data_IF_475718856172
#
_entry.id   IF_475718856172
#
_cell.length_a   1.000
_cell.length_b   1.000
_cell.length_c   1.000
_cell.angle_alpha   90.00
_cell.angle_beta   90.00
_cell.angle_gamma   90.00
#
_symmetry.space_group_name_H-M   'P 1'
#
loop_
_entity.id
_entity.type
_entity.pdbx_description
1 polymer ?
#
# COMPACT_ATOMS: atom_id res chain seq x y z
N UNK A 1 7.70 3.62 -25.45
CA UNK A 1 7.57 2.94 -23.70
C UNK A 1 8.14 4.30 -22.80
N UNK A 2 9.46 5.31 -23.45
CA UNK A 2 9.39 6.02 -22.28
C UNK A 2 8.12 7.44 -21.69
N UNK A 3 7.40 7.45 -23.10
CA UNK A 3 6.26 8.70 -22.46
C UNK A 3 5.31 7.84 -21.33
N UNK A 4 5.47 6.15 -21.28
CA UNK A 4 4.32 5.92 -20.60
C UNK A 4 5.51 5.98 -19.23
N UNK A 5 6.73 5.60 -19.30
CA UNK A 5 7.13 5.89 -18.23
C UNK A 5 7.28 6.92 -17.13
N UNK A 6 7.42 7.72 -18.14
CA UNK A 6 7.06 9.37 -17.56
C UNK A 6 5.75 9.72 -17.55
N UNK A 7 4.89 9.33 -17.60
CA UNK A 7 3.84 9.47 -17.27
C UNK A 7 3.54 8.68 -15.68
N UNK A 8 4.17 7.36 -15.82
CA UNK A 8 3.97 6.67 -14.16
C UNK A 8 5.19 7.17 -13.01
N UNK A 9 5.72 7.93 -13.42
CA UNK A 9 6.90 8.54 -12.34
C UNK A 9 6.11 9.79 -12.23
N UNK A 10 5.16 10.43 -12.64
CA UNK A 10 4.57 11.62 -12.24
C UNK A 10 3.82 11.64 -10.51
N UNK A 11 4.26 12.89 -9.86
CA UNK A 11 4.21 12.53 -8.35
C UNK A 11 2.40 12.08 -8.00
N UNK A 12 1.53 12.21 -8.20
CA UNK A 12 -0.13 11.81 -7.77
C UNK A 12 0.03 10.57 -8.35
N UNK A 13 0.75 9.89 -9.84
CA UNK A 13 0.55 8.31 -9.39
C UNK A 13 1.59 7.32 -8.71
N UNK A 14 2.77 7.94 -8.37
CA UNK A 14 3.33 7.59 -7.31
C UNK A 14 2.58 7.21 -6.33
N UNK A 15 2.28 8.29 -5.84
CA UNK A 15 0.57 8.32 -4.61
C UNK A 15 -0.05 7.39 -4.77
N UNK A 16 -0.48 7.33 -5.54
CA UNK A 16 -1.70 6.10 -6.13
C UNK A 16 -1.01 4.67 -6.21
N UNK A 17 -0.10 4.61 -6.75
CA UNK A 17 0.26 3.17 -6.31
C UNK A 17 1.14 2.58 -4.72
N UNK A 18 1.44 3.98 -4.09
CA UNK A 18 1.79 3.84 -2.97
C UNK A 18 0.50 3.00 -2.10
N UNK A 19 -0.47 4.12 -1.95
CA UNK A 19 -1.70 4.34 -1.42
C UNK A 19 -2.39 2.29 -1.52
N UNK A 20 -2.43 2.51 -2.77
CA UNK A 20 -2.94 1.50 -2.88
C UNK A 20 -2.14 0.25 -2.22
N UNK A 21 -1.30 -0.12 -2.73
CA UNK A 21 0.10 -1.17 -2.00
C UNK A 21 -0.51 -0.81 -0.74
N UNK A 22 -0.18 0.31 -0.09
CA UNK A 22 -0.19 0.03 1.58
C UNK A 22 -1.52 -0.08 1.78
N UNK A 23 -2.75 -0.18 1.15
CA UNK A 23 -4.05 -0.57 1.62
C UNK A 23 -3.93 -2.19 1.65
N UNK A 24 -3.84 -2.42 0.22
CA UNK A 24 -3.65 -3.69 0.33
C UNK A 24 -3.25 -4.54 1.08
N UNK A 25 -1.64 -3.71 1.75
CA UNK A 25 -1.13 -4.49 2.94
C UNK A 25 -2.16 -4.64 4.28
N UNK A 26 -2.72 -3.24 4.38
CA UNK A 26 -3.18 -3.15 5.66
C UNK A 26 -4.33 -4.23 5.87
N UNK A 27 -5.32 -3.93 4.49
CA UNK A 27 -6.46 -5.01 4.40
C UNK A 27 -6.32 -6.43 4.83
N UNK A 28 -4.91 -6.77 4.15
CA UNK A 28 -4.50 -8.49 4.37
C UNK A 28 -4.04 -8.78 6.44
N UNK A 29 -3.14 -7.28 6.23
CA UNK A 29 -2.94 -7.18 7.85
C UNK A 29 -4.06 -7.30 8.62
N UNK A 30 -5.07 -6.79 8.46
CA UNK A 30 -6.37 -6.98 9.58
C UNK A 30 -7.19 -8.56 8.99
N UNK A 31 -6.54 -8.77 7.81
CA UNK A 31 -7.17 -10.14 7.37
C UNK A 31 -6.38 -11.04 8.39
N UNK A 32 -5.19 -11.28 8.46
CA UNK A 32 -4.41 -11.67 9.13
C UNK A 32 -4.98 -11.85 10.57
N UNK A 33 -5.01 -10.85 11.23
CA UNK A 33 -5.12 -10.40 12.96
C UNK A 33 -5.85 -9.24 13.11
N UNK A 34 -7.39 -10.17 12.74
CA UNK A 34 -8.43 -9.38 12.87
C UNK A 34 -8.80 -8.36 13.85
N UNK A 35 -8.13 -8.34 15.25
CA UNK A 35 -8.07 -7.55 16.45
C UNK A 35 -7.28 -7.48 17.51
N UNK A 36 -6.36 -6.61 16.64
CA UNK A 36 -4.91 -6.51 17.26
C UNK A 36 -4.73 -5.55 18.35
N UNK A 37 -5.55 -5.50 19.72
CA UNK A 37 -5.38 -4.81 20.53
C UNK A 37 -3.89 -4.38 21.34
N UNK A 38 -3.30 -5.35 21.59
CA UNK A 38 -2.52 -5.73 22.07
C UNK A 38 -0.82 -6.12 20.98
N UNK A 39 -0.04 -5.84 21.31
CA UNK A 39 1.17 -5.96 20.22
C UNK A 39 1.44 -7.90 19.86
N UNK A 40 1.17 -8.19 19.23
CA UNK A 40 1.50 -10.05 19.38
C UNK A 40 2.26 -10.54 19.98
N UNK A 41 3.78 -9.38 20.24
CA UNK A 41 5.40 -9.82 20.50
C UNK A 41 5.65 -9.55 21.85
N UNK A 42 4.52 -9.21 22.94
CA UNK A 42 4.81 -8.59 24.03
C UNK A 42 5.34 -7.39 24.57
#
# INVERSE_FOLDING_TARGET
MENLTKFLSTAPILIMVLLTFTAGLLIEFNRFFPDLLFHPLG
#
